data_IF_869308664813
#
_entry.id   IF_869308664813
#
_cell.length_a   1.000
_cell.length_b   1.000
_cell.length_c   1.000
_cell.angle_alpha   90.00
_cell.angle_beta   90.00
_cell.angle_gamma   90.00
#
_symmetry.space_group_name_H-M   'P 1'
#
loop_
_entity.id
_entity.type
_entity.pdbx_description
1 polymer ?
#
# COMPACT_ATOMS: atom_id res chain seq x y z
N UNK A 1 -2.65 1.11 -8.92
CA UNK A 1 -4.24 0.45 -9.71
C UNK A 1 -4.18 1.32 -11.39
N UNK A 2 -4.30 0.25 -11.88
CA UNK A 2 -4.28 0.30 -13.48
C UNK A 2 -4.91 1.59 -13.77
N UNK A 3 -4.37 2.26 -14.61
CA UNK A 3 -5.04 4.20 -14.88
C UNK A 3 -6.51 3.88 -15.13
N UNK A 4 -6.55 3.10 -16.68
CA UNK A 4 -7.80 3.00 -17.30
C UNK A 4 -9.13 2.13 -16.33
N UNK A 5 -8.94 1.28 -15.58
CA UNK A 5 -9.75 0.90 -14.88
C UNK A 5 -10.44 1.76 -13.61
N UNK A 6 -9.38 2.31 -13.24
CA UNK A 6 -9.74 3.68 -12.00
C UNK A 6 -10.65 4.46 -12.77
N UNK A 7 -10.36 5.23 -14.00
CA UNK A 7 -10.80 5.86 -14.66
C UNK A 7 -12.62 6.07 -15.09
N UNK A 8 -12.38 4.55 -15.41
CA UNK A 8 -14.04 4.07 -15.62
C UNK A 8 -14.44 4.20 -14.40
N UNK A 9 -14.26 3.69 -13.50
CA UNK A 9 -14.87 3.88 -11.89
C UNK A 9 -15.23 4.97 -11.54
N UNK A 10 -14.03 6.15 -11.87
CA UNK A 10 -14.65 7.63 -11.73
C UNK A 10 -16.03 8.13 -12.73
N UNK A 11 -15.50 7.81 -13.71
CA UNK A 11 -16.06 8.15 -14.54
C UNK A 11 -17.85 8.17 -14.31
N UNK A 12 -18.35 6.54 -14.11
CA UNK A 12 -19.73 6.06 -13.31
C UNK A 12 -20.13 6.06 -12.04
N UNK A 13 -19.10 7.17 -11.26
CA UNK A 13 -19.66 7.51 -9.85
C UNK A 13 -19.21 6.55 -9.34
N UNK A 14 -18.53 5.27 -9.58
CA UNK A 14 -18.28 4.20 -8.67
C UNK A 14 -17.02 4.78 -7.46
N UNK A 15 -16.15 4.87 -7.68
CA UNK A 15 -14.88 5.05 -7.33
C UNK A 15 -14.47 5.22 -5.69
N UNK A 16 -15.92 6.01 -5.28
CA UNK A 16 -15.40 6.75 -4.29
C UNK A 16 -16.05 5.76 -3.14
N UNK A 17 -16.86 4.42 -3.17
CA UNK A 17 -17.66 3.55 -3.07
C UNK A 17 -16.53 2.37 -2.90
N UNK A 18 -16.21 1.91 -3.68
CA UNK A 18 -15.22 0.92 -4.30
C UNK A 18 -14.00 1.07 -3.09
N UNK A 19 -13.33 2.18 -3.23
CA UNK A 19 -12.03 2.55 -1.96
C UNK A 19 -12.51 2.72 -1.10
N UNK A 20 -13.73 3.29 -0.49
CA UNK A 20 -14.12 2.81 0.68
C UNK A 20 -14.56 1.21 1.19
N UNK A 21 -15.19 0.58 0.51
CA UNK A 21 -14.97 -1.09 1.09
C UNK A 21 -13.59 -1.10 1.25
N UNK A 22 -12.71 -1.27 0.50
CA UNK A 22 -11.33 -1.55 0.12
C UNK A 22 -10.74 -0.55 1.53
N UNK A 23 -10.90 0.10 1.93
CA UNK A 23 -9.95 0.74 3.03
C UNK A 23 -10.67 0.29 4.18
N UNK A 24 -12.06 -0.27 4.31
CA UNK A 24 -13.14 -0.48 5.52
C UNK A 24 -12.20 -1.55 5.73
N UNK A 25 -11.67 -2.73 4.52
CA UNK A 25 -11.42 -4.00 5.09
C UNK A 25 -9.97 -4.46 5.76
N UNK A 26 -9.18 -3.59 4.57
CA UNK A 26 -7.85 -3.54 4.59
C UNK A 26 -7.46 -2.80 6.00
N UNK A 27 -8.37 -1.65 6.42
CA UNK A 27 -7.78 -1.10 7.67
C UNK A 27 -6.09 -0.28 7.64
N UNK A 28 -5.72 0.43 6.89
CA UNK A 28 -4.79 0.88 6.66
C UNK A 28 -4.17 2.02 8.04
N UNK A 29 -3.04 1.94 8.53
CA UNK A 29 -3.10 3.01 9.35
C UNK A 29 -2.73 4.52 8.92
N UNK A 30 -2.21 4.61 7.83
CA UNK A 30 -2.46 6.13 6.33
C UNK A 30 -2.47 5.39 5.15
N UNK A 31 -3.54 6.49 4.74
CA UNK A 31 -3.50 6.28 3.18
C UNK A 31 -3.86 7.78 2.07
N UNK A 32 -2.76 7.76 1.41
CA UNK A 32 -2.54 8.62 0.37
C UNK A 32 -2.92 8.54 -0.80
N UNK A 33 -3.39 9.47 -1.61
CA UNK A 33 -3.37 9.44 -2.75
C UNK A 33 -2.76 10.28 -3.75
N UNK A 34 -2.48 10.24 -4.74
CA UNK A 34 -1.02 10.69 -5.38
C UNK A 34 -1.02 10.05 -6.75
N UNK A 35 -0.43 11.21 -7.92
CA UNK A 35 0.05 10.42 -8.76
C UNK A 35 1.71 9.71 -8.98
N UNK A 36 2.37 8.38 -9.39
CA UNK A 36 3.22 8.28 -10.04
C UNK A 36 3.40 8.38 -11.55
N UNK A 37 4.71 9.14 -12.53
CA UNK A 37 4.43 8.53 -13.62
C UNK A 37 3.36 9.22 -14.25
N UNK A 38 2.33 10.35 -13.58
CA UNK A 38 0.85 10.76 -14.62
C UNK A 38 0.07 9.41 -14.04
N UNK A 39 0.23 8.65 -13.32
CA UNK A 39 -0.90 7.13 -13.43
C UNK A 39 -1.10 7.38 -11.53
N UNK A 40 -2.92 7.48 -11.44
CA UNK A 40 -3.16 7.74 -10.67
C UNK A 40 -2.81 6.46 -9.52
N UNK A 41 -2.19 6.81 -8.44
CA UNK A 41 -2.02 6.01 -7.78
C UNK A 41 -2.09 6.29 -5.77
N UNK A 42 -2.57 4.90 -5.42
CA UNK A 42 -2.51 4.81 -3.62
C UNK A 42 -1.75 4.40 -3.02
N UNK A 43 -1.37 5.33 -1.93
CA UNK A 43 0.29 4.85 -0.78
C UNK A 43 -0.42 4.55 0.07
N UNK A 44 -0.68 3.50 0.81
CA UNK A 44 -0.96 2.69 1.75
C UNK A 44 -0.33 2.07 2.45
N UNK A 45 -0.37 2.44 4.55
CA UNK A 45 1.01 1.96 5.23
C UNK A 45 0.09 1.28 6.11
N UNK A 46 0.16 0.05 6.32
CA UNK A 46 -0.60 -1.06 7.15
C UNK A 46 0.28 -1.70 7.65
N UNK A 47 0.10 -2.31 8.60
CA UNK A 47 0.71 -3.21 9.78
C UNK A 47 0.79 -4.57 9.66
N UNK A 48 1.47 -5.09 9.12
CA UNK A 48 1.02 -6.17 7.95
C UNK A 48 2.10 -7.98 9.53
N UNK A 49 1.55 -8.58 10.25
CA UNK A 49 1.94 -9.39 11.18
C UNK A 49 2.87 -10.78 10.19
N UNK A 50 2.29 -11.04 9.32
CA UNK A 50 3.10 -12.28 8.32
C UNK A 50 2.51 -12.21 6.96
N UNK A 51 3.32 -12.93 6.58
CA UNK A 51 3.67 -12.44 4.59
C UNK A 51 2.02 -13.79 3.89
N UNK A 52 1.30 -14.28 4.80
CA UNK A 52 0.07 -14.42 4.18
C UNK A 52 -0.87 -13.33 4.35
N UNK A 53 -1.02 -12.41 4.52
CA UNK A 53 -1.89 -11.55 4.56
C UNK A 53 -1.56 -10.67 3.36
N UNK A 54 -0.78 -10.94 2.71
CA UNK A 54 -0.46 -10.19 1.13
C UNK A 54 -1.68 -10.35 0.52
N UNK A 55 -2.09 -11.74 0.04
CA UNK A 55 -3.21 -11.56 -0.18
C UNK A 55 -4.49 -11.09 -0.21
N UNK A 56 -5.02 -10.70 1.16
CA UNK A 56 -5.73 -9.74 1.40
C UNK A 56 -5.86 -8.64 1.23
N UNK A 57 -4.13 -8.22 1.40
CA UNK A 57 -4.17 -6.54 1.29
C UNK A 57 -4.12 -6.48 -0.09
N UNK A 58 -3.17 -7.74 -1.17
CA UNK A 58 -3.44 -6.91 -3.05
C UNK A 58 -4.81 -7.38 -3.49
N UNK A 59 -5.36 -8.54 -3.30
CA UNK A 59 -6.81 -8.67 -4.18
C UNK A 59 -7.58 -7.51 -4.33
N UNK A 60 -7.56 -6.96 -3.35
CA UNK A 60 -8.81 -6.18 -3.52
C UNK A 60 -8.67 -5.08 -4.88
N UNK A 61 -7.52 -4.37 -4.28
CA UNK A 61 -6.76 -3.57 -5.30
C UNK A 61 -7.08 -4.28 -7.08
N UNK A 62 -6.26 -5.72 -7.26
CA UNK A 62 -6.67 -6.21 -8.63
C UNK A 62 -7.89 -6.73 -8.91
N UNK A 63 -8.52 -7.46 -8.33
CA UNK A 63 -9.86 -7.54 -8.44
C UNK A 63 -10.88 -6.25 -8.92
N UNK A 64 -10.45 -5.16 -8.20
CA UNK A 64 -11.54 -4.20 -8.42
C UNK A 64 -11.05 -3.31 -9.14
N UNK A 65 -9.60 -2.96 -9.30
CA UNK A 65 -9.19 -1.70 -10.11
C UNK A 65 -7.59 -2.06 -11.51
N UNK A 66 -7.97 -3.66 -11.02
CA UNK A 66 -7.13 -4.23 -11.91
C UNK A 66 -5.68 -3.96 -11.91
N UNK A 67 -4.82 -3.41 -10.95
CA UNK A 67 -4.18 -2.21 -10.52
C UNK A 67 -2.71 -3.15 -10.35
N UNK A 68 -1.66 -2.58 -10.45
CA UNK A 68 -0.52 -2.96 -10.39
C UNK A 68 -0.59 -2.30 -8.58
N UNK A 69 0.76 -3.65 -8.44
CA UNK A 69 0.77 -3.85 -6.87
C UNK A 69 2.12 -4.10 -6.47
N UNK A 70 2.44 -2.84 -5.65
CA UNK A 70 4.17 -2.87 -5.29
C UNK A 70 3.91 -3.22 -3.69
N UNK A 71 5.05 -4.16 -3.11
CA UNK A 71 4.98 -4.24 -1.40
C UNK A 71 6.69 -3.95 -1.16
N UNK A 72 6.83 -2.69 -0.15
CA UNK A 72 7.95 -2.21 0.33
C UNK A 72 7.69 -2.34 1.87
N UNK A 73 8.94 -3.46 2.34
CA UNK A 73 9.08 -3.03 3.78
C UNK A 73 9.07 -1.69 4.61
N UNK A 74 8.91 -1.02 5.19
CA UNK A 74 8.98 -0.32 5.87
C UNK A 74 9.58 0.10 7.77
N UNK A 75 10.23 0.51 8.18
CA UNK A 75 10.41 0.91 9.19
C UNK A 75 9.92 2.37 10.11
N UNK A 76 9.74 1.96 11.47
CA UNK A 76 9.41 3.28 12.36
C UNK A 76 10.62 3.88 12.91
N UNK A 77 10.84 4.52 13.11
CA UNK A 77 12.20 4.89 13.99
C UNK A 77 12.38 4.47 14.74
N UNK A 78 11.56 3.63 15.69
CA UNK A 78 11.84 2.83 16.86
C UNK A 78 12.38 1.40 16.08
N UNK A 79 12.04 0.83 14.92
CA UNK A 79 12.51 -0.43 14.50
C UNK A 79 13.70 -0.28 14.59
N UNK A 80 14.01 0.76 13.61
CA UNK A 80 15.37 1.34 13.08
C UNK A 80 16.27 1.56 14.15
N UNK A 81 15.72 1.86 15.70
CA UNK A 81 17.02 2.13 17.01
C UNK A 81 17.06 0.16 17.34
N UNK A 82 15.77 -0.36 17.20
CA UNK A 82 16.26 -1.42 17.65
C UNK A 82 16.94 -2.15 16.73
N UNK A 83 17.41 -2.14 15.87
CA UNK A 83 17.80 -2.67 14.79
C UNK A 83 19.20 -2.85 15.00
N UNK A 84 19.66 -1.75 15.93
CA UNK A 84 21.11 -1.56 16.43
C UNK A 84 22.04 -1.57 15.32
N UNK A 85 22.10 -0.29 14.52
CA UNK A 85 23.16 -0.05 13.57
C UNK A 85 24.39 0.37 13.91
N UNK A 86 24.95 0.86 14.94
CA UNK A 86 25.79 1.01 15.64
C UNK A 86 26.95 -0.12 15.60
N UNK A 87 25.82 -1.42 16.33
CA UNK A 87 26.73 -2.43 16.35
C UNK A 87 27.08 -2.92 14.76
N UNK A 88 26.15 -3.01 13.89
CA UNK A 88 26.46 -3.48 12.39
C UNK A 88 27.52 -2.50 11.95
N UNK A 89 27.26 -1.44 11.99
CA UNK A 89 28.57 -0.83 11.61
C UNK A 89 29.83 -0.83 12.05
N UNK A 90 29.53 -1.16 13.40
CA UNK A 90 30.78 -1.70 13.85
C UNK A 90 31.46 -3.01 13.19
N UNK A 91 30.35 -3.82 12.70
CA UNK A 91 30.91 -5.13 12.45
C UNK A 91 31.29 -5.07 10.90
N UNK A 92 30.93 -3.90 10.28
CA UNK A 92 31.32 -3.79 8.36
C UNK A 92 32.09 -2.93 8.27
N UNK A 93 32.21 -1.95 9.34
CA UNK A 93 33.08 -0.82 8.87
C UNK A 93 34.99 -1.13 9.23
#
# INVERSE_FOLDING_TARGET
>A
MTHHTFNAAVKDGTAGAKLKKILDATKPEAAYFTEICGKRTAILVVDMKDTSQIPALAEPWFLTFEADVQFRPAMTPADLEKAGLDKIAKQWG
#
